data_IF_481192605658
#
_entry.id   IF_481192605658
#
_cell.length_a   1.000
_cell.length_b   1.000
_cell.length_c   1.000
_cell.angle_alpha   90.00
_cell.angle_beta   90.00
_cell.angle_gamma   90.00
#
_symmetry.space_group_name_H-M   'P 1'
#
loop_
_entity.id
_entity.type
_entity.pdbx_description
1 polymer ?
#
# COMPACT_ATOMS: atom_id res chain seq x y z
N UNK A 1 16.04 39.09 -4.51
CA UNK A 1 16.07 37.74 -5.07
C UNK A 1 17.43 37.68 -5.72
N UNK A 2 18.17 37.24 -5.10
CA UNK A 2 19.78 37.35 -5.04
C UNK A 2 20.47 36.52 -3.86
N UNK A 3 19.67 35.74 -2.80
CA UNK A 3 20.31 35.12 -1.65
C UNK A 3 20.60 33.44 -1.76
N UNK A 4 20.98 33.04 -3.22
CA UNK A 4 21.41 31.82 -3.62
C UNK A 4 23.16 31.78 -4.15
N UNK A 5 23.76 32.69 -4.35
CA UNK A 5 24.68 32.77 -4.85
C UNK A 5 26.03 32.90 -3.78
N UNK A 6 25.85 33.71 -2.79
CA UNK A 6 26.75 33.66 -1.67
C UNK A 6 26.62 32.51 -0.97
N UNK A 7 25.67 32.02 -0.56
CA UNK A 7 25.38 30.85 0.30
C UNK A 7 26.03 29.24 -0.25
N UNK A 8 26.65 29.27 -1.59
CA UNK A 8 27.27 28.29 -1.60
C UNK A 8 29.15 28.34 -1.93
N UNK A 9 29.00 29.96 -2.12
CA UNK A 9 31.04 30.25 -1.56
C UNK A 9 31.24 30.42 -0.93
N UNK A 10 30.23 30.80 0.20
CA UNK A 10 30.72 30.56 1.80
C UNK A 10 30.83 28.53 2.42
N UNK A 11 30.14 27.67 1.64
CA UNK A 11 30.17 26.52 2.31
C UNK A 11 31.32 26.27 1.21
N UNK A 12 32.08 26.45 0.38
CA UNK A 12 33.13 26.11 -0.53
C UNK A 12 34.60 26.68 0.22
N UNK A 13 34.50 27.46 0.98
CA UNK A 13 35.30 27.94 2.11
C UNK A 13 35.87 27.07 3.08
N UNK A 14 34.93 26.10 3.73
CA UNK A 14 34.92 25.49 5.00
C UNK A 14 35.21 23.88 4.46
N UNK A 15 35.51 23.50 3.67
CA UNK A 15 36.35 22.30 3.15
C UNK A 15 36.67 21.87 1.82
N UNK A 16 38.13 22.86 1.16
CA UNK A 16 38.39 21.98 0.28
C UNK A 16 38.80 21.51 -0.40
N UNK A 17 38.59 19.54 0.28
CA UNK A 17 38.75 18.51 -0.01
C UNK A 17 37.39 17.96 -1.10
N UNK A 18 36.54 18.71 -0.91
CA UNK A 18 35.06 18.10 -1.58
C UNK A 18 34.88 18.99 -3.01
N UNK A 19 36.15 18.86 -3.75
CA UNK A 19 36.16 18.89 -4.92
C UNK A 19 36.19 17.93 -6.12
N UNK A 20 35.05 17.92 -6.80
CA UNK A 20 35.15 17.35 -8.53
C UNK A 20 35.66 15.97 -8.84
N UNK A 21 34.93 15.10 -8.05
CA UNK A 21 34.93 13.97 -8.78
C UNK A 21 33.53 13.23 -8.93
N UNK A 22 32.27 13.57 -8.12
CA UNK A 22 31.11 13.28 -8.42
C UNK A 22 30.07 13.50 -9.52
N UNK A 23 30.97 14.28 -10.60
CA UNK A 23 29.75 14.73 -12.11
C UNK A 23 29.91 14.13 -12.98
N UNK A 24 30.58 12.99 -12.93
CA UNK A 24 30.43 12.28 -14.08
C UNK A 24 29.58 10.82 -14.18
N UNK A 25 28.68 10.57 -13.22
CA UNK A 25 28.35 9.40 -13.01
C UNK A 25 26.84 9.45 -12.56
N UNK A 26 26.30 11.10 -12.99
CA UNK A 26 24.79 10.64 -12.93
C UNK A 26 24.06 10.66 -14.07
N UNK A 27 24.61 10.19 -14.94
CA UNK A 27 24.12 9.87 -16.55
C UNK A 27 23.37 8.72 -16.64
N UNK A 28 23.58 7.86 -15.39
CA UNK A 28 23.64 6.25 -15.72
C UNK A 28 22.64 6.04 -14.44
N UNK A 29 21.83 7.14 -13.73
CA UNK A 29 21.12 6.43 -13.02
C UNK A 29 19.67 5.74 -13.23
N UNK A 30 19.07 5.05 -13.15
CA UNK A 30 17.74 5.06 -13.68
C UNK A 30 17.16 5.39 -12.85
N UNK A 31 16.00 6.10 -12.86
CA UNK A 31 14.91 6.78 -11.88
C UNK A 31 14.60 5.59 -10.72
N UNK A 32 15.06 6.47 -9.84
CA UNK A 32 14.43 5.74 -8.59
C UNK A 32 13.19 5.22 -8.17
N UNK A 33 12.03 5.08 -9.16
CA UNK A 33 10.64 4.22 -9.33
C UNK A 33 11.24 3.41 -10.52
N UNK A 34 12.18 2.64 -10.78
CA UNK A 34 12.41 1.88 -11.65
C UNK A 34 13.57 0.69 -10.65
N UNK A 35 13.94 1.18 -9.89
CA UNK A 35 15.40 -0.05 -9.37
C UNK A 35 14.42 -0.83 -7.99
N UNK A 36 13.93 -1.63 -8.36
CA UNK A 36 13.81 -2.65 -7.50
C UNK A 36 14.89 -3.83 -8.13
N UNK A 37 15.46 -4.87 -6.96
CA UNK A 37 16.16 -5.72 -7.38
C UNK A 37 15.36 -7.01 -7.97
N UNK A 38 16.11 -8.07 -8.76
CA UNK A 38 15.61 -8.83 -9.48
C UNK A 38 14.61 -9.96 -8.64
N UNK A 39 15.32 -9.89 -7.27
CA UNK A 39 15.10 -10.82 -6.30
C UNK A 39 13.44 -10.86 -5.77
N UNK A 40 13.42 -9.49 -5.31
CA UNK A 40 12.38 -8.68 -4.76
C UNK A 40 10.88 -8.63 -6.13
N UNK A 41 11.28 -8.51 -7.13
CA UNK A 41 10.34 -8.94 -8.21
C UNK A 41 10.05 -9.92 -8.37
N UNK A 42 10.66 -11.16 -8.51
CA UNK A 42 10.49 -12.67 -8.10
C UNK A 42 9.71 -12.65 -7.10
N UNK A 43 10.35 -12.12 -5.98
CA UNK A 43 9.22 -12.48 -4.12
C UNK A 43 7.57 -11.86 -4.74
N UNK A 44 8.03 -10.29 -4.99
CA UNK A 44 6.24 -9.85 -5.81
C UNK A 44 5.28 -10.44 -6.10
N UNK A 45 6.05 -11.22 -7.92
CA UNK A 45 5.34 -12.45 -8.44
C UNK A 45 4.88 -13.76 -7.63
N UNK A 46 5.78 -14.06 -6.73
CA UNK A 46 5.23 -15.53 -5.87
C UNK A 46 4.47 -14.83 -4.57
N UNK A 47 4.16 -13.57 -4.33
CA UNK A 47 3.09 -12.99 -3.67
C UNK A 47 2.02 -12.74 -4.00
N UNK A 48 1.93 -12.01 -5.08
CA UNK A 48 1.03 -11.00 -5.48
C UNK A 48 0.47 -12.23 -6.70
N UNK A 49 1.26 -13.16 -7.18
CA UNK A 49 0.19 -13.37 -8.56
C UNK A 49 0.28 -13.03 -10.01
N UNK A 50 0.86 -11.39 -9.48
CA UNK A 50 1.12 -10.77 -11.09
C UNK A 50 2.48 -9.89 -11.23
N UNK A 51 2.79 -9.56 -13.02
CA UNK A 51 3.08 -9.08 -12.84
C UNK A 51 3.07 -7.93 -14.09
N UNK A 52 2.15 -6.96 -13.80
CA UNK A 52 1.40 -5.88 -14.19
C UNK A 52 2.32 -4.95 -14.74
N UNK A 53 3.41 -5.03 -15.17
CA UNK A 53 3.97 -3.35 -15.41
C UNK A 53 3.70 -2.99 -16.84
N UNK A 54 2.92 -3.48 -17.46
CA UNK A 54 2.14 -2.50 -18.93
C UNK A 54 0.60 -2.33 -18.77
N UNK A 55 0.15 -2.82 -17.99
CA UNK A 55 -1.29 -2.52 -17.83
C UNK A 55 -1.89 -1.45 -17.53
N UNK A 56 -3.26 -1.17 -17.83
CA UNK A 56 -3.77 0.42 -18.19
C UNK A 56 -4.62 0.08 -16.69
N UNK A 57 -4.95 -0.99 -16.68
CA UNK A 57 -5.98 -1.41 -14.94
C UNK A 57 -5.23 -2.34 -14.16
N UNK A 58 -4.50 -2.05 -13.10
CA UNK A 58 -3.88 -2.22 -11.58
C UNK A 58 -4.84 -3.09 -10.97
N UNK A 59 -4.39 -5.10 -10.84
CA UNK A 59 -5.09 -5.56 -10.00
C UNK A 59 -4.42 -5.34 -8.82
N UNK A 60 -4.98 -5.63 -7.12
CA UNK A 60 -4.37 -5.64 -6.29
C UNK A 60 -5.39 -6.33 -5.60
N UNK A 61 -4.80 -7.65 -5.13
CA UNK A 61 -5.44 -9.05 -4.36
C UNK A 61 -5.07 -8.70 -2.73
N UNK A 62 -6.37 -8.37 -1.91
CA UNK A 62 -6.97 -8.94 -0.66
C UNK A 62 -7.19 -9.81 -0.46
N UNK A 63 -5.96 -11.01 0.03
CA UNK A 63 -6.30 -12.21 0.26
C UNK A 63 -5.97 -13.00 1.61
N UNK A 64 -6.83 -13.57 2.05
CA UNK A 64 -6.30 -14.03 4.05
C UNK A 64 -7.08 -13.22 4.38
N UNK A 65 -6.05 -13.34 5.64
CA UNK A 65 -6.41 -12.35 6.87
C UNK A 65 -5.63 -11.01 7.14
N UNK A 66 -6.54 -9.76 7.30
CA UNK A 66 -5.16 -8.73 7.10
C UNK A 66 -4.49 -8.19 8.24
N UNK A 67 -3.36 -8.19 8.07
CA UNK A 67 -1.63 -8.13 8.76
C UNK A 67 -1.46 -6.60 9.16
N UNK A 68 -1.79 -6.47 10.46
CA UNK A 68 -1.49 -4.98 10.98
C UNK A 68 0.03 -4.54 11.73
N UNK A 69 -0.10 -4.14 12.52
CA UNK A 69 1.46 -4.04 13.18
C UNK A 69 2.31 -4.96 14.08
N UNK A 70 0.82 -6.39 14.14
CA UNK A 70 1.37 -7.84 14.47
C UNK A 70 1.65 -8.54 13.69
N UNK A 71 2.82 -9.06 13.75
CA UNK A 71 3.13 -10.52 12.44
C UNK A 71 2.55 -11.85 12.93
N UNK A 72 1.38 -11.58 11.54
CA UNK A 72 1.06 -13.28 12.22
C UNK A 72 1.91 -14.59 11.98
N UNK A 73 1.68 -15.87 12.60
CA UNK A 73 2.45 -16.88 12.26
C UNK A 73 2.49 -17.10 11.02
N UNK A 74 3.74 -17.81 10.63
CA UNK A 74 3.92 -18.52 8.88
C UNK A 74 2.78 -18.74 8.69
N UNK A 75 2.10 -19.81 8.60
CA UNK A 75 1.21 -20.53 8.81
C UNK A 75 -0.03 -19.76 7.73
N UNK A 76 -0.22 -18.62 8.39
CA UNK A 76 -1.75 -17.86 8.18
C UNK A 76 -1.30 -16.82 6.81
N UNK A 77 -2.31 -17.40 5.86
CA UNK A 77 -2.67 -16.65 4.53
C UNK A 77 -2.85 -15.08 4.65
N UNK A 78 -1.95 -13.99 4.65
CA UNK A 78 -2.26 -12.57 5.23
C UNK A 78 -1.69 -11.95 3.59
N UNK A 79 -2.49 -10.60 4.15
CA UNK A 79 -2.36 -9.73 3.39
C UNK A 79 -1.61 -8.52 3.99
N UNK A 80 -0.69 -8.10 3.75
CA UNK A 80 0.41 -7.40 4.79
C UNK A 80 -0.15 -5.82 4.34
N UNK A 81 -0.69 -4.68 6.06
CA UNK A 81 -0.82 -3.67 4.89
C UNK A 81 0.18 -2.83 4.46
N UNK A 82 1.25 -3.09 5.40
CA UNK A 82 2.71 -2.09 4.49
C UNK A 82 3.23 -2.81 3.08
N UNK A 83 2.59 -3.66 2.60
CA UNK A 83 2.80 -4.11 1.46
C UNK A 83 1.66 -3.13 0.58
N UNK A 84 0.49 -2.99 1.09
CA UNK A 84 -0.56 -2.37 0.35
C UNK A 84 -0.20 -1.13 -0.24
N UNK A 85 0.16 -0.42 0.98
CA UNK A 85 0.02 0.82 0.81
C UNK A 85 1.16 1.87 0.29
N UNK A 86 2.14 1.03 -0.27
CA UNK A 86 3.38 1.65 -1.12
C UNK A 86 3.12 0.97 -2.89
N UNK A 87 2.16 0.09 -3.01
CA UNK A 87 1.64 0.17 -4.17
C UNK A 87 -0.01 0.63 -4.33
N UNK A 88 -0.77 1.41 -3.60
CA UNK A 88 -1.58 2.27 -3.59
C UNK A 88 -1.16 3.55 -4.15
N UNK A 89 0.23 3.77 -3.36
CA UNK A 89 0.89 5.22 -3.68
C UNK A 89 1.42 4.89 -5.41
N UNK A 90 1.85 3.79 -5.26
CA UNK A 90 2.49 3.54 -6.73
C UNK A 90 1.32 3.72 -7.52
N UNK A 91 0.38 3.34 -7.37
CA UNK A 91 -0.94 3.68 -8.77
C UNK A 91 -0.72 4.89 -9.06
N UNK A 92 -1.53 5.69 -7.42
CA UNK A 92 -1.92 7.33 -7.74
C UNK A 92 -0.95 7.88 -8.61
N UNK A 93 0.24 7.66 -8.49
CA UNK A 93 1.94 8.40 -8.63
C UNK A 93 1.78 8.15 -10.21
N UNK A 94 1.59 6.70 -10.88
CA UNK A 94 1.62 6.16 -12.18
C UNK A 94 1.02 6.68 -13.40
N UNK A 95 1.01 7.27 -14.02
CA UNK A 95 0.40 8.38 -15.13
C UNK A 95 -0.42 6.88 -15.92
N UNK A 96 0.06 6.06 -16.80
CA UNK A 96 0.19 5.15 -17.11
C UNK A 96 -1.21 3.95 -16.76
N UNK A 97 -1.05 4.07 -15.49
CA UNK A 97 -2.29 3.53 -14.75
C UNK A 97 -3.32 4.04 -15.19
N UNK A 98 -4.38 3.42 -15.42
CA UNK A 98 -5.93 4.61 -15.40
C UNK A 98 -7.04 3.80 -14.92
N UNK A 99 -6.64 2.87 -14.11
CA UNK A 99 -8.26 2.37 -12.70
C UNK A 99 -7.02 0.92 -12.26
N UNK A 100 -7.77 1.13 -11.19
CA UNK A 100 -7.79 0.12 -9.56
C UNK A 100 -8.87 -1.33 -10.02
N UNK A 101 -8.62 -2.24 -9.97
CA UNK A 101 -9.46 -3.53 -9.63
C UNK A 101 -8.70 -4.13 -8.44
N UNK A 102 -9.79 -4.11 -7.55
CA UNK A 102 -9.58 -4.74 -6.14
C UNK A 102 -10.30 -6.45 -6.21
N UNK A 103 -9.45 -6.90 -5.79
CA UNK A 103 -10.07 -8.59 -5.48
C UNK A 103 -10.03 -8.86 -4.26
N UNK A 104 -11.25 -9.32 -3.29
CA UNK A 104 -11.44 -9.23 -2.01
C UNK A 104 -11.26 -10.88 -1.70
N UNK A 105 -10.82 -11.91 -0.89
CA UNK A 105 -11.16 -12.84 -0.57
C UNK A 105 -10.62 -12.85 0.85
N UNK A 106 -11.07 -12.08 2.09
CA UNK A 106 -10.53 -12.25 3.14
C UNK A 106 -11.63 -12.32 4.31
N UNK A 107 -11.70 -12.83 5.40
CA UNK A 107 -12.13 -13.26 6.58
C UNK A 107 -12.12 -11.64 7.23
N UNK A 108 -11.47 -10.60 6.97
CA UNK A 108 -11.21 -9.39 8.12
C UNK A 108 -9.81 -9.73 8.59
N UNK A 109 -9.40 -9.09 9.76
CA UNK A 109 -8.21 -9.36 10.25
C UNK A 109 -8.36 -7.77 11.26
N UNK A 110 -6.68 -7.32 11.32
CA UNK A 110 -6.51 -6.12 11.84
C UNK A 110 -7.28 -4.68 11.27
N UNK A 111 -7.83 -3.90 12.41
CA UNK A 111 -9.09 -3.59 12.18
C UNK A 111 -8.49 -2.06 11.61
N UNK A 112 -7.64 -1.35 12.32
CA UNK A 112 -6.73 0.23 11.91
C UNK A 112 -5.95 -0.23 10.44
N UNK A 113 -5.63 -1.42 10.29
CA UNK A 113 -4.90 -1.73 9.30
C UNK A 113 -5.85 -1.54 8.19
N UNK A 114 -7.12 -2.27 8.42
CA UNK A 114 -8.00 -2.80 7.52
C UNK A 114 -8.62 -0.84 7.01
N UNK A 115 -8.91 -0.29 8.25
CA UNK A 115 -9.22 1.52 7.76
C UNK A 115 -8.41 2.10 7.18
N UNK A 116 -6.90 2.12 7.19
CA UNK A 116 -6.20 2.48 6.57
C UNK A 116 -5.79 2.40 5.23
N UNK A 117 -6.60 1.00 5.05
CA UNK A 117 -5.96 0.83 3.44
C UNK A 117 -7.37 1.04 2.66
N UNK A 118 -8.72 0.91 3.66
CA UNK A 118 -9.87 1.16 3.16
C UNK A 118 -9.98 3.03 3.04
N UNK A 119 -9.28 3.84 3.38
CA UNK A 119 -8.69 5.34 3.11
C UNK A 119 -8.17 5.52 2.16
N UNK A 120 -7.19 4.76 1.88
CA UNK A 120 -5.92 4.84 0.69
C UNK A 120 -6.79 4.44 -0.50
N UNK A 121 -7.78 3.75 -0.75
CA UNK A 121 -8.55 3.68 -1.64
C UNK A 121 -9.32 4.60 -1.64
N UNK A 122 -9.92 5.37 -0.88
CA UNK A 122 -11.06 6.11 -1.26
C UNK A 122 -10.06 7.58 -1.72
N UNK A 123 -9.09 7.48 -1.38
CA UNK A 123 -8.65 8.79 -1.39
C UNK A 123 -7.60 8.74 -3.24
N UNK A 124 -7.82 7.84 -3.98
CA UNK A 124 -7.26 7.26 -5.05
C UNK A 124 -8.03 8.21 -5.88
N UNK A 125 -7.69 9.15 -6.92
CA UNK A 125 -8.03 10.37 -7.96
C UNK A 125 -8.64 9.35 -9.26
N UNK A 126 -8.06 7.69 -9.38
CA UNK A 126 -8.25 6.92 -10.69
C UNK A 126 -9.69 6.29 -10.54
N UNK A 127 -10.15 5.85 -11.54
CA UNK A 127 -11.49 5.04 -11.29
C UNK A 127 -11.17 3.59 -10.48
N UNK A 128 -11.49 3.10 -9.24
CA UNK A 128 -12.00 2.46 -8.63
C UNK A 128 -13.02 1.35 -8.65
N UNK A 129 -12.68 -0.11 -8.86
CA UNK A 129 -13.68 -1.49 -8.73
C UNK A 129 -13.09 -2.12 -7.56
N UNK A 130 -14.01 -2.42 -6.74
CA UNK A 130 -13.90 -3.61 -5.80
C UNK A 130 -14.81 -4.75 -6.31
N UNK A 131 -14.39 -6.06 -6.20
CA UNK A 131 -15.18 -7.30 -6.44
C UNK A 131 -14.29 -8.56 -5.24
N UNK A 132 -15.66 -8.60 -4.66
CA UNK A 132 -15.68 -10.08 -3.28
C UNK A 132 -16.33 -11.10 -4.22
N UNK A 133 -15.08 -12.19 -4.13
CA UNK A 133 -15.09 -13.43 -4.81
C UNK A 133 -15.42 -14.53 -3.74
N UNK A 134 -15.05 -14.38 -2.64
CA UNK A 134 -15.35 -15.81 -1.73
C UNK A 134 -15.84 -14.83 -0.75
N UNK A 135 -14.65 -14.52 0.77
CA UNK A 135 -15.19 -13.71 1.49
C UNK A 135 -14.60 -12.12 1.68
N UNK A 136 -15.93 -11.35 1.92
CA UNK A 136 -15.36 -10.18 2.61
C UNK A 136 -15.96 -9.84 3.82
N UNK A 137 -15.15 -10.64 4.84
CA UNK A 137 -15.77 -10.44 6.24
C UNK A 137 -15.44 -9.74 6.76
N UNK A 138 -16.12 -8.80 8.17
CA UNK A 138 -15.37 -7.71 9.14
C UNK A 138 -15.21 -6.73 8.34
N UNK A 139 -13.79 -6.36 8.87
CA UNK A 139 -12.98 -5.30 8.00
C UNK A 139 -12.72 -5.23 6.46
N UNK A 140 -12.74 -6.86 5.79
CA UNK A 140 -13.13 -6.57 4.81
C UNK A 140 -14.12 -5.65 4.00
N UNK A 141 -15.48 -5.73 4.91
CA UNK A 141 -16.64 -4.84 4.27
C UNK A 141 -16.59 -3.44 4.07
N UNK A 142 -15.55 -2.34 4.93
CA UNK A 142 -15.10 -1.14 4.63
C UNK A 142 -14.23 -0.99 3.35
N UNK A 143 -13.59 -2.13 3.45
CA UNK A 143 -12.25 -2.25 2.18
C UNK A 143 -13.74 -2.64 0.70
N UNK A 144 -14.19 -3.55 0.93
CA UNK A 144 -15.01 -3.84 -0.36
C UNK A 144 -15.95 -2.44 -0.88
N UNK A 145 -16.57 -1.69 0.27
CA UNK A 145 -16.74 -0.41 0.15
C UNK A 145 -16.20 0.93 -0.12
N UNK A 146 -15.00 0.87 -0.12
CA UNK A 146 -14.28 1.79 -0.19
C UNK A 146 -13.71 2.32 -1.43
N UNK A 147 -13.88 1.52 -2.84
CA UNK A 147 -13.68 1.63 -4.23
C UNK A 147 -15.18 2.30 -5.15
N UNK A 148 -15.18 3.22 -5.85
CA UNK A 148 -16.02 3.67 -6.37
C UNK A 148 -17.42 3.02 -6.97
N UNK A 149 -16.94 1.72 -7.53
CA UNK A 149 -18.29 0.65 -7.53
C UNK A 149 -17.44 -0.49 -6.64
N UNK A 150 -18.46 -1.47 -6.64
CA UNK A 150 -18.45 -2.38 -6.02
C UNK A 150 -19.33 -3.67 -6.10
N UNK A 151 -18.77 -4.34 -6.28
CA UNK A 151 -19.44 -6.00 -6.88
C UNK A 151 -19.18 -7.26 -5.58
N UNK A 152 -20.48 -7.61 -5.60
CA UNK A 152 -20.19 -9.83 -5.03
C UNK A 152 -20.23 -10.42 -6.01
N UNK A 153 -19.75 -11.43 -6.08
CA UNK A 153 -20.01 -12.67 -6.75
C UNK A 153 -21.49 -13.21 -6.28
N UNK A 154 -21.67 -13.94 -7.16
CA UNK A 154 -23.47 -14.92 -6.88
C UNK A 154 -22.78 -15.44 -5.06
N UNK A 155 -21.58 -16.56 -5.33
CA UNK A 155 -21.04 -17.58 -4.09
C UNK A 155 -20.61 -16.57 -3.05
N UNK A 156 -20.09 -15.80 -3.21
CA UNK A 156 -19.52 -14.87 -1.96
C UNK A 156 -20.53 -14.23 -0.90
N UNK A 157 -19.92 -13.75 0.09
CA UNK A 157 -20.57 -13.84 1.29
C UNK A 157 -19.81 -12.52 2.35
N UNK A 158 -20.41 -11.77 2.63
CA UNK A 158 -19.85 -10.45 3.55
C UNK A 158 -21.23 -10.60 5.05
N UNK A 159 -19.61 -10.74 6.09
CA UNK A 159 -20.34 -11.20 7.52
C UNK A 159 -20.09 -9.60 8.24
N UNK A 160 -20.83 -9.18 9.07
CA UNK A 160 -20.79 -7.45 9.46
C UNK A 160 -21.19 -8.14 11.32
N UNK A 161 -19.96 -7.51 11.75
CA UNK A 161 -19.92 -7.70 13.07
C UNK A 161 -19.56 -6.84 13.91
N UNK A 162 -19.72 -6.29 15.01
CA UNK A 162 -19.10 -5.32 16.12
C UNK A 162 -17.37 -5.79 16.32
N UNK A 163 -16.97 -4.28 16.16
CA UNK A 163 -15.39 -4.62 16.33
C UNK A 163 -15.28 -5.41 18.05
N UNK A 164 -14.34 -5.87 17.67
CA UNK A 164 -14.06 -7.01 19.12
C UNK A 164 -12.53 -6.92 19.79
N UNK A 165 -12.14 -6.51 20.25
CA UNK A 165 -10.80 -5.82 21.10
C UNK A 165 -10.56 -7.34 22.49
N UNK A 166 -9.32 -7.84 22.09
CA UNK A 166 -8.16 -8.86 22.87
C UNK A 166 -7.39 -8.57 23.47
N UNK A 167 -6.81 -8.24 24.65
CA UNK A 167 -5.95 -7.57 25.24
C UNK A 167 -6.39 -7.21 26.73
N UNK A 168 -5.31 -6.73 27.23
CA UNK A 168 -4.95 -6.40 28.65
C UNK A 168 -5.43 -4.53 28.22
N UNK A 169 -6.49 -4.02 28.66
CA UNK A 169 -6.96 -2.41 28.58
C UNK A 169 -6.60 -1.88 29.70
N UNK A 170 -6.02 -1.11 29.85
CA UNK A 170 -5.15 -0.18 30.49
C UNK A 170 -6.55 1.57 29.87
N UNK A 171 -7.49 2.15 30.78
CA UNK A 171 -8.24 3.16 30.46
C UNK A 171 -9.30 3.83 31.48
N UNK A 172 -9.47 4.47 30.48
CA UNK A 172 -10.51 5.80 31.63
C UNK A 172 -11.84 4.89 31.99
N UNK A 173 -12.31 5.16 33.09
CA UNK A 173 -14.32 4.36 32.71
C UNK A 173 -15.36 4.13 30.73
N UNK A 174 -14.80 5.55 30.52
CA UNK A 174 -15.35 5.86 28.83
C UNK A 174 -14.63 4.72 27.98
N UNK A 175 -14.00 4.03 28.50
CA UNK A 175 -13.23 2.76 27.45
C UNK A 175 -14.19 1.80 27.17
N UNK A 176 -15.03 1.83 28.20
CA UNK A 176 -15.42 0.63 28.40
C UNK A 176 -17.39 0.94 28.05
N UNK A 177 -17.95 1.98 27.57
CA UNK A 177 -18.84 1.85 27.43
C UNK A 177 -19.38 1.97 25.41
#
# INVERSE_FOLDING_TARGET
>A
MNETFEEKKHISELNPEISDENDKNEKNTPPITSWKPQSERIEEIKELGTNNKNQSVQVLPIIGQIEGHMVLPPQTKTTKYEHIVPQLISIQQNDDVKGLLIVLNTVGGDVEAGLAIAEMIRSIAKPTVSIVIGGGHSIGVPLATSADYSFITPSATMIVHPVRMNGFVIGVAQTFN
#
